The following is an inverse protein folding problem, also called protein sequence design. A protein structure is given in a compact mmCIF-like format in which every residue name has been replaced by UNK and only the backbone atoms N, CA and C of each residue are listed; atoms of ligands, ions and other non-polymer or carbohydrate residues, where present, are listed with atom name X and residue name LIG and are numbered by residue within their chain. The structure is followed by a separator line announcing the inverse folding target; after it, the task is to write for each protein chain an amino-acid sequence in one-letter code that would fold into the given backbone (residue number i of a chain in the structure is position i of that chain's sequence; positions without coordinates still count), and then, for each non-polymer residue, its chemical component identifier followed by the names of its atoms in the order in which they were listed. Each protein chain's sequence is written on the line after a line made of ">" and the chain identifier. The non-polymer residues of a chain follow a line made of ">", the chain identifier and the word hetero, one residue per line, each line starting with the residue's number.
data_IF_554499474979
#
_entry.id   IF_554499474979
#
_cell.length_a   1.000
_cell.length_b   1.000
_cell.length_c   1.000
_cell.angle_alpha   90.00
_cell.angle_beta   90.00
_cell.angle_gamma   90.00
#
_symmetry.space_group_name_H-M   'P 1'
#
loop_
_entity.id
_entity.type
_entity.pdbx_description
1 polymer ?
#
# COMPACT_ATOMS: atom_id res chain seq x y z
N UNK A 1 -0.78 3.14 -8.76
CA UNK A 1 -0.85 4.62 -7.71
C UNK A 1 -2.59 4.44 -6.95
N UNK A 2 -2.52 4.53 -5.83
CA UNK A 2 -4.07 4.32 -5.08
C UNK A 2 -4.33 5.33 -4.50
N UNK A 3 -5.51 6.10 -4.39
CA UNK A 3 -5.54 7.27 -3.62
C UNK A 3 -7.03 7.08 -2.42
N UNK A 4 -6.76 7.13 -1.23
CA UNK A 4 -7.72 6.91 -0.33
C UNK A 4 -8.93 8.01 -0.18
N UNK A 5 -9.61 8.14 0.14
CA UNK A 5 -10.70 8.93 0.44
C UNK A 5 -10.36 9.93 2.06
N UNK A 6 -9.33 9.00 2.19
CA UNK A 6 -8.82 10.07 3.70
C UNK A 6 -7.76 10.66 2.80
N UNK A 7 -7.10 10.58 1.72
CA UNK A 7 -6.10 11.55 1.65
C UNK A 7 -4.73 10.82 1.07
N UNK A 8 -5.02 9.71 1.23
CA UNK A 8 -3.46 8.95 1.66
C UNK A 8 -3.32 8.23 0.47
N UNK A 9 -2.10 8.80 -0.15
CA UNK A 9 -1.87 7.52 -1.40
C UNK A 9 -0.39 6.73 -1.06
N UNK A 10 -0.99 5.55 -2.25
CA UNK A 10 -0.02 4.58 -2.14
C UNK A 10 0.36 4.22 -3.10
N UNK A 11 1.93 4.20 -3.77
CA UNK A 11 2.38 4.30 -4.50
C UNK A 11 2.88 2.87 -4.85
N UNK A 12 2.95 2.66 -5.71
CA UNK A 12 3.73 0.73 -6.23
C UNK A 12 4.92 0.54 -7.25
N UNK A 13 5.98 0.71 -6.47
CA UNK A 13 7.03 0.63 -7.08
C UNK A 13 7.39 -1.16 -7.82
N UNK A 14 8.56 -1.32 -8.69
CA UNK A 14 8.64 -2.68 -8.75
C UNK A 14 8.96 -4.13 -7.72
N UNK A 15 9.17 -3.79 -6.55
CA UNK A 15 9.23 -4.55 -5.42
C UNK A 15 9.01 -4.03 -4.52
N UNK A 16 8.10 -2.19 -4.59
CA UNK A 16 7.93 -1.68 -3.17
C UNK A 16 6.85 -0.98 -3.14
N UNK A 17 5.71 -0.79 -1.99
CA UNK A 17 4.85 -0.11 -1.87
C UNK A 17 5.18 0.89 -0.65
N UNK A 18 5.05 2.45 -1.31
CA UNK A 18 4.77 3.74 -0.35
C UNK A 18 3.17 4.30 -0.21
N UNK A 19 3.74 4.64 1.31
CA UNK A 19 1.87 5.58 1.27
C UNK A 19 2.74 7.06 1.48
N UNK A 20 1.94 7.79 1.32
CA UNK A 20 2.11 9.56 1.45
C UNK A 20 1.23 10.42 2.10
N UNK A 21 0.96 10.64 3.14
CA UNK A 21 0.06 11.57 4.08
C UNK A 21 0.16 12.94 3.27
N UNK A 22 -1.63 13.38 3.84
CA UNK A 22 -1.83 14.59 3.06
C UNK A 22 -1.47 15.97 3.43
N UNK A 23 -0.65 15.77 5.08
CA UNK A 23 0.48 17.00 5.34
C UNK A 23 1.67 16.96 4.48
N UNK A 24 1.39 16.58 2.91
CA UNK A 24 3.04 16.75 1.96
C UNK A 24 4.03 16.20 2.53
N UNK A 25 3.87 16.01 3.81
CA UNK A 25 5.28 15.13 4.25
C UNK A 25 5.22 13.50 4.15
N UNK A 26 6.35 13.40 2.80
CA UNK A 26 6.31 11.70 2.55
C UNK A 26 6.38 10.97 3.53
N UNK A 27 5.42 10.46 4.18
CA UNK A 27 6.06 9.49 5.19
C UNK A 27 6.29 7.97 4.60
N UNK A 28 7.61 8.11 4.37
CA UNK A 28 7.87 6.82 3.15
C UNK A 28 8.36 5.34 4.10
N UNK A 29 6.51 4.96 4.52
CA UNK A 29 6.56 3.63 5.23
C UNK A 29 6.64 2.67 3.44
N UNK A 30 8.27 2.30 3.09
CA UNK A 30 8.59 1.17 2.40
C UNK A 30 8.30 -0.29 3.26
N UNK A 31 7.08 -0.96 2.96
CA UNK A 31 7.49 -2.39 3.16
C UNK A 31 8.24 -2.94 2.17
N UNK A 32 9.40 -3.16 2.30
CA UNK A 32 9.76 -4.35 1.38
C UNK A 32 9.86 -5.58 1.59
N UNK A 33 8.12 -5.95 1.48
CA UNK A 33 8.11 -7.61 1.68
C UNK A 33 8.53 -7.74 0.45
N UNK A 34 9.05 -9.31 -0.04
CA UNK A 34 9.49 -9.92 -1.13
C UNK A 34 8.41 -9.95 -2.29
N UNK A 35 8.07 -8.41 -2.33
CA UNK A 35 6.55 -8.60 -3.27
C UNK A 35 7.09 -8.01 -4.37
N UNK A 36 6.71 -9.16 -5.34
CA UNK A 36 7.23 -9.07 -6.70
C UNK A 36 5.70 -8.80 -7.70
N UNK A 37 6.05 -7.17 -8.33
CA UNK A 37 5.13 -6.78 -9.35
C UNK A 37 3.80 -6.47 -8.54
N UNK A 38 3.66 -5.45 -7.70
CA UNK A 38 2.65 -4.89 -7.34
C UNK A 38 1.91 -4.56 -8.54
N UNK A 39 0.61 -4.74 -8.83
CA UNK A 39 0.03 -4.16 -9.84
C UNK A 39 -1.48 -3.60 -9.86
N UNK A 40 -2.13 -3.69 -8.72
CA UNK A 40 -3.13 -3.08 -8.14
C UNK A 40 -3.75 -3.52 -6.69
N UNK A 41 -4.33 -2.38 -6.37
CA UNK A 41 -4.74 -1.92 -5.03
C UNK A 41 -6.14 -1.31 -4.43
N UNK A 42 -6.47 -1.70 -3.64
CA UNK A 42 -7.79 -1.25 -3.15
C UNK A 42 -7.38 -1.07 -1.43
N UNK A 43 -7.90 0.26 -0.98
CA UNK A 43 -8.09 0.39 0.17
C UNK A 43 -9.52 0.20 1.02
N UNK A 44 -9.59 -0.38 1.75
CA UNK A 44 -11.08 -0.80 2.76
C UNK A 44 -10.99 0.53 4.21
N UNK A 45 -11.38 1.57 4.04
CA UNK A 45 -11.46 2.63 5.11
C UNK A 45 -12.41 1.98 5.74
N UNK A 46 -13.15 1.35 6.12
CA UNK A 46 -13.95 0.53 7.15
C UNK A 46 -12.83 0.02 8.16
N UNK A 47 -11.97 -0.67 7.47
CA UNK A 47 -10.99 -1.69 8.14
C UNK A 47 -9.74 -0.93 8.56
N UNK A 48 -9.39 0.25 7.46
CA UNK A 48 -8.11 0.26 7.36
C UNK A 48 -6.80 -0.59 7.05
N UNK A 49 -7.53 -1.18 5.88
CA UNK A 49 -6.63 -2.26 5.59
C UNK A 49 -6.07 -2.00 3.94
N UNK A 50 -5.12 -2.17 3.03
CA UNK A 50 -4.82 -1.91 1.74
C UNK A 50 -4.69 -3.52 1.39
N UNK A 51 -5.68 -3.55 0.80
CA UNK A 51 -5.45 -5.31 -0.57
C UNK A 51 -4.40 -4.57 -1.80
N UNK A 52 -3.40 -5.65 -1.86
CA UNK A 52 -2.55 -5.42 -2.90
C UNK A 52 -2.35 -6.66 -3.96
N UNK A 53 -2.69 -6.65 -5.53
CA UNK A 53 -3.09 -7.96 -6.10
C UNK A 53 -1.44 -7.79 -6.78
N UNK A 54 -0.96 -8.69 -7.10
CA UNK A 54 -0.07 -8.80 -7.53
C UNK A 54 0.54 -9.93 -9.07
N UNK A 55 0.81 -9.36 -9.95
CA UNK A 55 0.67 -10.07 -11.04
C UNK A 55 1.52 -11.51 -11.47
N UNK A 56 2.45 -11.65 -10.32
CA UNK A 56 3.59 -12.58 -10.82
C UNK A 56 2.82 -13.98 -9.84
N UNK A 57 2.15 -13.90 -9.08
CA UNK A 57 2.12 -14.65 -8.18
C UNK A 57 0.56 -14.81 -8.15
N UNK A 58 -0.35 -14.22 -8.27
CA UNK A 58 -1.91 -13.73 -8.75
C UNK A 58 -2.59 -13.94 -7.05
N UNK A 59 -1.45 -13.72 -6.39
CA UNK A 59 -2.14 -13.46 -4.16
C UNK A 59 -2.21 -11.93 -4.47
N UNK A 60 -3.14 -12.19 -3.33
CA UNK A 60 -3.81 -10.49 -3.36
C UNK A 60 -3.00 -10.49 -1.49
N UNK A 61 -2.06 -9.93 -1.01
CA UNK A 61 -1.65 -9.60 0.09
C UNK A 61 -2.62 -8.20 0.84
N UNK A 62 -3.25 -8.87 1.97
CA UNK A 62 -3.44 -7.80 3.06
C UNK A 62 -2.64 -6.90 3.95
N UNK A 63 -2.19 -5.62 3.51
CA UNK A 63 -1.48 -4.98 4.93
C UNK A 63 -2.59 -3.84 5.50
N UNK A 64 -2.21 -3.65 7.30
CA UNK A 64 -2.86 -3.20 8.25
C UNK A 64 -2.14 -2.01 7.65
N UNK A 65 -3.33 -1.19 7.78
CA UNK A 65 -2.47 0.40 8.00
C UNK A 65 -2.85 1.09 9.16
N UNK A 66 -3.78 0.40 10.14
CA UNK A 66 -3.72 0.94 11.66
C UNK A 66 -2.32 1.08 12.13
N UNK A 67 -1.49 2.33 12.12
CA UNK A 67 -0.09 2.54 12.32
C UNK A 67 0.61 2.19 11.50
N UNK A 68 1.86 2.78 11.54
CA UNK A 68 2.86 2.30 10.39
C UNK A 68 2.63 0.93 9.81
N UNK A 69 2.91 1.03 8.52
CA UNK A 69 3.20 -0.50 7.94
C UNK A 69 4.50 -0.95 8.38
N UNK A 70 4.15 -2.31 9.13
CA UNK A 70 5.57 -3.03 10.30
C UNK A 70 5.00 -4.25 10.11
N UNK A 71 6.12 -4.95 9.16
CA UNK A 71 6.08 -6.30 8.48
C UNK A 71 5.20 -7.33 9.39
#
# INVERSE_FOLDING_TARGET
>A
MHVAATGQVFVFGDNSISQVDTVGTAIINTVSVDISQPTSAYFNEDTGKLLVGFRNNNDIIEFHTKGNLTT
#
